data_IF_943484765413
#
_entry.id   IF_943484765413
#
_cell.length_a   1.000
_cell.length_b   1.000
_cell.length_c   1.000
_cell.angle_alpha   90.00
_cell.angle_beta   90.00
_cell.angle_gamma   90.00
#
_symmetry.space_group_name_H-M   'P 1'
#
loop_
_entity.id
_entity.type
_entity.pdbx_description
1 polymer ?
#
# COMPACT_ATOMS: atom_id res chain seq x y z
N UNK A 1 -25.90 7.52 -20.92
CA UNK A 1 -27.30 7.59 -20.30
C UNK A 1 -27.12 6.97 -19.17
N UNK A 2 -27.73 7.53 -17.61
CA UNK A 2 -27.49 6.60 -16.82
C UNK A 2 -28.68 5.56 -17.03
N UNK A 3 -27.73 4.90 -16.17
CA UNK A 3 -28.83 3.67 -15.40
C UNK A 3 -28.43 3.11 -14.32
N UNK A 4 -29.75 3.99 -13.71
CA UNK A 4 -29.80 2.99 -11.94
C UNK A 4 -30.45 1.73 -12.02
N UNK A 5 -29.86 0.90 -11.36
CA UNK A 5 -30.63 -0.47 -10.44
C UNK A 5 -31.09 -0.11 -9.38
N UNK A 6 -32.26 0.17 -8.72
CA UNK A 6 -33.07 0.16 -7.76
C UNK A 6 -33.53 -1.55 -7.39
N UNK A 7 -32.24 -1.45 -6.13
CA UNK A 7 -32.29 -3.29 -5.51
C UNK A 7 -33.25 -2.79 -4.12
N UNK A 8 -34.52 -3.08 -3.93
CA UNK A 8 -35.67 -2.59 -2.53
C UNK A 8 -35.01 -3.73 -1.65
N UNK A 9 -34.74 -2.98 -0.35
CA UNK A 9 -34.58 -3.89 1.18
C UNK A 9 -35.77 -4.89 1.18
N UNK A 10 -35.14 -6.40 1.28
CA UNK A 10 -35.82 -7.08 2.51
C UNK A 10 -35.45 -7.86 3.65
N UNK A 11 -35.53 -7.39 4.75
CA UNK A 11 -36.01 -8.31 6.05
C UNK A 11 -34.34 -9.13 6.46
N UNK A 12 -34.09 -8.95 7.61
CA UNK A 12 -33.75 -9.98 8.68
C UNK A 12 -31.85 -9.89 9.00
N UNK A 13 -31.87 -9.34 10.13
CA UNK A 13 -30.77 -10.06 10.84
C UNK A 13 -29.37 -10.06 11.16
N UNK A 14 -28.36 -9.71 11.25
CA UNK A 14 -27.20 -10.25 11.91
C UNK A 14 -26.01 -10.41 10.69
N UNK A 15 -25.34 -10.01 10.26
CA UNK A 15 -23.56 -9.92 10.49
C UNK A 15 -23.08 -8.59 9.89
N UNK A 16 -22.53 -7.10 9.84
CA UNK A 16 -22.07 -6.53 9.33
C UNK A 16 -20.23 -7.24 8.98
N UNK A 17 -20.53 -7.88 7.97
CA UNK A 17 -18.82 -7.78 7.23
C UNK A 17 -18.63 -7.01 6.71
N UNK A 18 -17.57 -5.68 7.22
CA UNK A 18 -17.44 -4.72 6.59
C UNK A 18 -16.89 -5.60 5.09
N UNK A 19 -17.70 -5.28 4.12
CA UNK A 19 -17.03 -5.79 2.45
C UNK A 19 -15.95 -4.62 2.12
N UNK A 20 -14.64 -5.13 1.84
CA UNK A 20 -14.10 -4.07 1.34
C UNK A 20 -14.57 -4.72 -0.09
N UNK A 21 -14.54 -3.93 -1.06
CA UNK A 21 -15.27 -3.73 -2.22
C UNK A 21 -13.76 -4.16 -3.14
N UNK A 22 -13.48 -5.39 -3.27
CA UNK A 22 -12.60 -5.96 -4.25
C UNK A 22 -12.81 -5.54 -5.37
N UNK A 23 -12.90 -5.36 -6.73
CA UNK A 23 -13.20 -5.38 -7.91
C UNK A 23 -12.91 -6.36 -8.23
N UNK A 24 -13.88 -7.47 -8.99
CA UNK A 24 -13.58 -8.45 -9.88
C UNK A 24 -12.50 -8.14 -11.18
N UNK A 25 -11.59 -8.26 -11.62
CA UNK A 25 -11.24 -8.97 -12.77
C UNK A 25 -9.72 -9.45 -12.23
N UNK A 26 -9.42 -10.52 -12.26
CA UNK A 26 -7.85 -11.12 -12.42
C UNK A 26 -7.14 -11.43 -11.04
N UNK A 27 -7.54 -13.04 -10.89
CA UNK A 27 -6.69 -13.88 -9.59
C UNK A 27 -5.77 -14.16 -10.35
N UNK A 28 -4.76 -13.84 -9.66
CA UNK A 28 -3.50 -14.53 -9.88
C UNK A 28 -3.16 -15.50 -9.04
N UNK A 29 -3.38 -17.07 -9.33
CA UNK A 29 -2.87 -18.39 -8.66
C UNK A 29 -1.40 -17.94 -8.76
N UNK A 30 -1.40 -17.83 -7.38
CA UNK A 30 0.48 -18.07 -6.33
C UNK A 30 0.17 -19.22 -5.43
N UNK A 31 1.47 -20.06 -5.94
CA UNK A 31 1.44 -21.59 -5.14
C UNK A 31 2.14 -21.28 -3.84
N UNK A 32 1.62 -22.29 -3.06
CA UNK A 32 2.27 -22.34 -1.68
C UNK A 32 3.84 -22.67 -1.36
N UNK A 33 4.24 -21.44 -0.75
CA UNK A 33 5.43 -20.85 -0.13
C UNK A 33 5.97 -19.74 0.18
N UNK A 34 6.18 -19.09 -0.84
CA UNK A 34 6.89 -17.70 -1.14
C UNK A 34 6.08 -16.54 -0.72
N UNK A 35 4.53 -16.51 -0.87
CA UNK A 35 3.20 -16.13 -1.07
C UNK A 35 2.89 -14.43 -0.19
N UNK A 36 4.11 -13.95 -0.03
CA UNK A 36 3.78 -12.20 0.29
C UNK A 36 4.55 -11.31 -0.25
N UNK A 37 5.68 -11.07 -0.34
CA UNK A 37 6.62 -9.76 -0.82
C UNK A 37 7.20 -10.46 -2.26
N UNK A 38 6.99 -11.68 -2.84
CA UNK A 38 7.17 -11.99 -4.13
C UNK A 38 5.67 -11.68 -4.84
N UNK A 39 4.48 -11.62 -4.16
CA UNK A 39 3.38 -11.67 -4.79
C UNK A 39 3.31 -9.92 -5.07
N UNK A 40 3.72 -9.04 -3.99
CA UNK A 40 3.71 -7.60 -4.53
C UNK A 40 4.62 -7.01 -5.62
N UNK A 41 5.81 -8.09 -6.12
CA UNK A 41 6.68 -7.54 -7.15
C UNK A 41 5.87 -7.99 -8.27
N UNK A 42 5.03 -9.08 -8.21
CA UNK A 42 4.29 -9.72 -9.62
C UNK A 42 3.14 -8.87 -9.56
N UNK A 43 2.64 -8.34 -8.93
CA UNK A 43 1.21 -6.96 -8.78
C UNK A 43 1.79 -6.16 -9.16
N UNK A 44 3.10 -5.10 -9.01
CA UNK A 44 3.74 -4.34 -9.42
C UNK A 44 3.99 -4.19 -11.04
N UNK A 45 4.82 -5.48 -11.26
CA UNK A 45 4.74 -5.82 -13.07
C UNK A 45 3.61 -6.34 -13.45
N UNK A 46 2.60 -6.94 -13.05
CA UNK A 46 1.14 -6.67 -13.20
C UNK A 46 0.56 -5.56 -14.00
N UNK A 47 0.58 -4.39 -12.86
CA UNK A 47 -0.27 -3.46 -13.01
C UNK A 47 0.69 -2.67 -14.07
N UNK A 48 2.17 -2.52 -14.26
CA UNK A 48 3.03 -1.70 -15.32
C UNK A 48 2.71 -2.19 -16.60
N UNK A 49 2.35 -4.07 -16.73
CA UNK A 49 2.27 -4.18 -18.03
C UNK A 49 1.16 -4.01 -18.48
N UNK A 50 -0.12 -3.67 -17.84
CA UNK A 50 -1.33 -3.35 -17.98
C UNK A 50 -1.10 -1.54 -18.67
N UNK A 51 -0.24 -0.94 -18.23
CA UNK A 51 0.10 0.29 -19.23
C UNK A 51 -0.25 1.39 -17.79
N UNK A 52 0.13 0.96 -16.24
CA UNK A 52 -0.72 1.70 -15.14
C UNK A 52 0.86 2.28 -14.96
N UNK A 53 0.24 3.64 -14.77
CA UNK A 53 1.64 3.87 -13.71
C UNK A 53 1.51 3.14 -12.26
N UNK A 54 2.78 2.82 -11.86
CA UNK A 54 3.13 2.06 -10.57
C UNK A 54 4.61 2.80 -10.14
N UNK A 55 4.37 2.80 -8.59
CA UNK A 55 5.71 3.16 -7.76
C UNK A 55 5.74 1.81 -6.74
N UNK A 56 6.79 1.58 -6.17
CA UNK A 56 7.43 0.43 -5.67
C UNK A 56 7.80 1.46 -4.08
N UNK A 57 7.53 1.38 -3.02
CA UNK A 57 8.22 1.54 -1.85
C UNK A 57 8.72 0.71 -1.29
N UNK A 58 9.90 1.22 -0.88
CA UNK A 58 10.98 -0.29 -0.07
C UNK A 58 11.13 0.21 1.35
N UNK A 59 11.15 -0.87 2.30
CA UNK A 59 11.52 -0.42 3.72
C UNK A 59 13.71 -0.43 3.30
N UNK A 60 14.16 0.27 3.62
CA UNK A 60 15.62 0.31 3.16
C UNK A 60 16.05 0.65 4.22
N UNK A 61 15.53 1.43 5.68
CA UNK A 61 16.15 1.23 6.61
C UNK A 61 15.45 0.94 7.88
N UNK A 62 15.79 0.71 9.21
CA UNK A 62 14.70 -0.09 10.49
C UNK A 62 15.91 0.65 11.63
N UNK A 63 15.10 0.64 12.78
CA UNK A 63 15.85 1.31 14.08
C UNK A 63 15.18 1.15 15.25
N UNK A 64 15.54 0.38 16.15
CA UNK A 64 14.38 -0.01 17.23
C UNK A 64 13.85 -1.35 16.53
N UNK A 65 12.80 -1.15 17.62
CA UNK A 65 11.18 -1.78 17.20
C UNK A 65 10.70 -1.56 16.07
N UNK A 66 10.90 -1.71 14.70
CA UNK A 66 10.27 -1.11 13.55
C UNK A 66 9.43 -2.57 13.12
N UNK A 67 8.04 -2.18 12.56
CA UNK A 67 6.84 -3.58 12.81
C UNK A 67 7.27 -3.89 11.70
N UNK A 68 8.00 -3.65 10.38
CA UNK A 68 8.61 -4.79 9.41
C UNK A 68 10.02 -4.65 8.57
N UNK A 69 10.65 -5.47 8.39
CA UNK A 69 11.76 -5.50 8.13
C UNK A 69 12.43 -4.51 7.23
N UNK A 70 13.60 -4.37 7.23
CA UNK A 70 14.31 -4.15 5.76
C UNK A 70 13.78 -5.01 4.40
N UNK A 71 14.01 -4.62 3.59
CA UNK A 71 13.03 -5.03 2.41
C UNK A 71 11.34 -5.33 2.13
N UNK A 72 10.99 -4.73 3.15
CA UNK A 72 9.21 -4.53 2.84
C UNK A 72 9.02 -3.94 1.77
N UNK A 73 7.94 -4.64 0.82
CA UNK A 73 7.40 -3.70 0.23
C UNK A 73 6.13 -3.63 0.24
N UNK A 74 5.47 -1.68 -0.88
CA UNK A 74 4.29 -2.05 -0.89
C UNK A 74 4.05 -1.35 -2.36
N UNK A 75 3.46 -2.22 -3.23
CA UNK A 75 3.30 -1.61 -4.34
C UNK A 75 2.04 -0.76 -4.42
N UNK A 76 2.17 0.29 -5.01
CA UNK A 76 0.92 1.20 -5.37
C UNK A 76 1.05 1.76 -7.35
N UNK A 77 -0.07 1.54 -7.32
CA UNK A 77 -0.69 2.35 -8.27
C UNK A 77 -1.36 3.79 -8.78
N UNK A 78 -1.26 4.47 -10.06
CA UNK A 78 -1.64 5.53 -10.07
C UNK A 78 -3.03 5.97 -9.95
N UNK A 79 -3.80 4.89 -9.45
CA UNK A 79 -5.10 4.54 -8.85
C UNK A 79 -5.60 4.87 -7.21
N UNK A 80 -3.98 4.72 -6.55
CA UNK A 80 -3.84 4.51 -5.44
C UNK A 80 -4.38 3.45 -5.06
N UNK A 81 -4.84 2.16 -5.62
CA UNK A 81 -4.48 0.68 -5.14
C UNK A 81 -3.04 0.34 -4.90
N UNK A 82 -3.22 -0.55 -3.68
CA UNK A 82 -2.07 -1.10 -2.88
C UNK A 82 -1.82 -2.38 -2.63
N UNK A 83 -0.97 -3.12 -2.41
CA UNK A 83 -0.41 -3.80 -2.17
C UNK A 83 0.85 -4.50 -1.49
N UNK A 84 1.02 -4.86 -0.19
CA UNK A 84 1.92 -5.21 0.84
C UNK A 84 2.29 -4.39 1.93
N UNK A 85 2.80 -3.96 2.45
CA UNK A 85 2.78 -3.14 3.78
C UNK A 85 4.16 -2.68 4.07
N UNK A 86 4.34 -1.43 4.45
CA UNK A 86 5.72 -1.07 4.75
C UNK A 86 5.79 -1.09 6.55
N UNK A 87 4.80 -0.65 7.17
CA UNK A 87 4.05 -0.07 8.60
C UNK A 87 3.59 -0.81 9.34
N UNK A 88 2.56 -1.59 8.21
CA UNK A 88 1.48 -2.70 9.12
C UNK A 88 0.17 -1.97 9.18
N UNK A 89 0.19 -0.76 9.04
CA UNK A 89 -1.06 0.46 8.81
C UNK A 89 -1.29 2.03 8.98
N UNK A 90 0.15 2.25 9.89
CA UNK A 90 -0.20 3.82 10.10
C UNK A 90 0.13 4.53 9.12
N UNK A 91 1.49 4.13 8.53
CA UNK A 91 1.77 4.94 7.76
C UNK A 91 2.02 5.36 6.21
N UNK A 92 0.73 3.92 5.66
CA UNK A 92 0.54 3.48 4.76
C UNK A 92 0.18 4.70 3.59
N UNK A 93 -1.14 5.10 4.46
CA UNK A 93 -1.85 6.38 3.47
C UNK A 93 -0.46 7.54 3.16
N UNK A 94 0.58 7.93 3.92
CA UNK A 94 1.22 9.02 3.26
C UNK A 94 2.47 8.53 2.35
N UNK A 95 2.61 7.45 2.41
CA UNK A 95 3.55 6.79 1.39
C UNK A 95 2.77 6.42 0.16
N UNK A 96 1.44 6.13 0.09
CA UNK A 96 0.71 6.19 -1.14
C UNK A 96 0.50 7.50 -1.27
N UNK A 97 0.04 8.69 -0.84
CA UNK A 97 0.05 10.19 -1.24
C UNK A 97 1.46 10.82 -2.31
N UNK A 98 2.73 10.42 -1.36
CA UNK A 98 4.08 10.46 -1.80
C UNK A 98 4.35 9.63 -3.21
N UNK A 99 3.86 8.52 -3.09
CA UNK A 99 3.84 7.55 -4.63
C UNK A 99 2.85 8.15 -5.88
N UNK A 100 1.88 8.63 -5.82
CA UNK A 100 1.19 9.52 -6.55
C UNK A 100 1.83 11.18 -6.83
N UNK A 101 3.11 11.71 -6.20
CA UNK A 101 3.64 12.34 -6.77
C UNK A 101 4.72 12.07 -7.42
N UNK A 102 5.90 10.83 -7.10
CA UNK A 102 6.56 10.11 -7.54
C UNK A 102 6.40 9.31 -9.40
N UNK A 103 4.84 8.38 -9.28
CA UNK A 103 4.22 8.54 -10.60
C UNK A 103 4.30 9.36 -11.56
N UNK A 104 3.98 10.78 -10.80
CA UNK A 104 3.95 12.01 -11.77
C UNK A 104 4.63 12.51 -12.65
N UNK A 105 5.63 13.00 -11.64
CA UNK A 105 7.09 13.38 -11.68
C UNK A 105 8.53 12.07 -12.35
N UNK A 106 8.05 11.51 -11.81
CA UNK A 106 9.01 10.08 -11.99
C UNK A 106 10.47 10.60 -10.78
N UNK A 107 10.43 11.20 -10.16
CA UNK A 107 11.28 11.74 -9.57
C UNK A 107 11.22 10.45 -8.18
N UNK A 108 12.28 10.00 -7.60
CA UNK A 108 11.97 8.96 -6.11
C UNK A 108 11.86 9.89 -5.00
N UNK A 109 11.78 9.75 -4.30
CA UNK A 109 11.43 10.41 -2.85
C UNK A 109 12.46 9.12 -1.73
N UNK A 110 13.18 9.44 -0.69
CA UNK A 110 12.87 8.92 1.13
C UNK A 110 12.29 9.45 2.01
N UNK A 111 11.45 8.60 2.70
CA UNK A 111 10.42 9.12 3.49
C UNK A 111 11.03 8.17 4.91
N UNK A 112 10.74 9.44 5.97
CA UNK A 112 11.53 8.98 7.22
C UNK A 112 10.02 8.71 8.32
N UNK A 113 10.15 7.51 8.86
CA UNK A 113 8.86 7.96 10.00
C UNK A 113 9.26 6.86 11.46
N UNK A 114 9.42 8.02 12.18
CA UNK A 114 9.79 7.21 13.37
C UNK A 114 8.19 7.80 14.68
N UNK A 115 8.67 7.47 16.15
CA UNK A 115 8.24 8.13 17.02
C UNK A 115 8.43 10.00 16.94
N UNK A 116 7.25 10.70 16.73
CA UNK A 116 7.35 11.80 17.10
C UNK A 116 8.20 12.50 18.56
N UNK A 117 9.52 12.95 18.50
CA UNK A 117 9.74 13.25 19.87
C UNK A 117 8.65 14.60 20.27
N UNK A 118 8.11 14.51 21.54
CA UNK A 118 7.61 15.72 21.99
C UNK A 118 7.30 16.84 21.54
N UNK A 119 7.84 17.73 21.20
CA UNK A 119 8.35 18.57 19.88
C UNK A 119 7.92 18.76 18.96
N UNK A 120 7.58 17.64 18.18
CA UNK A 120 7.49 17.50 17.09
C UNK A 120 6.52 16.78 16.39
N UNK A 121 4.61 17.45 15.67
CA UNK A 121 3.95 16.97 15.80
C UNK A 121 3.99 16.07 14.22
N UNK A 122 4.80 14.77 14.22
CA UNK A 122 4.74 13.93 12.62
C UNK A 122 3.70 12.68 13.09
N UNK A 123 3.01 11.87 12.22
CA UNK A 123 2.44 10.67 12.64
C UNK A 123 3.41 9.59 12.41
N UNK A 124 3.75 9.05 13.57
CA UNK A 124 4.43 8.69 14.05
C UNK A 124 4.77 6.94 14.99
N UNK A 125 4.88 6.06 14.52
CA UNK A 125 5.50 4.95 14.85
C UNK A 125 4.83 4.45 16.45
N UNK A 126 4.06 3.80 16.57
CA UNK A 126 3.56 3.33 18.54
C UNK A 126 4.31 2.83 19.52
N UNK A 127 5.57 2.16 18.14
CA UNK A 127 6.27 0.84 18.92
C UNK A 127 7.92 1.27 19.30
N UNK A 128 8.60 2.40 19.44
CA UNK A 128 9.58 3.19 19.47
C UNK A 128 10.92 3.32 18.71
N UNK A 129 10.05 2.49 17.07
CA UNK A 129 10.89 2.59 16.04
C UNK A 129 10.94 3.03 14.90
N UNK A 130 11.84 3.31 14.06
CA UNK A 130 11.88 4.06 12.62
C UNK A 130 12.10 3.46 11.91
N UNK A 131 11.77 3.76 10.50
CA UNK A 131 12.19 3.59 9.10
C UNK A 131 12.57 4.22 7.85
N UNK A 132 12.91 4.04 7.35
CA UNK A 132 13.50 4.59 5.84
C UNK A 132 12.62 4.03 5.15
N UNK A 133 11.79 4.67 4.21
CA UNK A 133 10.76 3.97 3.08
C UNK A 133 11.79 4.92 1.89
N UNK A 134 12.56 4.11 0.95
CA UNK A 134 12.86 4.44 -0.54
C UNK A 134 11.58 4.20 -1.88
N UNK A 135 11.33 5.54 -2.08
CA UNK A 135 9.84 5.72 -3.27
C UNK A 135 10.23 5.60 -4.81
N UNK A 136 9.78 4.55 -5.62
CA UNK A 136 10.43 5.15 -6.84
C UNK A 136 9.50 4.39 -7.58
N UNK A 137 9.64 5.31 -8.78
CA UNK A 137 8.36 4.83 -9.95
C UNK A 137 9.29 3.48 -11.02
N UNK A 138 8.17 2.41 -11.00
CA UNK A 138 8.49 1.29 -11.89
C UNK A 138 8.65 1.48 -13.33
N UNK A 139 9.81 2.03 -13.73
CA UNK A 139 9.83 2.09 -15.21
C UNK A 139 9.96 0.67 -16.22
#
# INVERSE_FOLDING_TARGET
MRGFVMVSERSGKARRRSRAIVGHHGVVEVGPMLSREEDVLQAAAGWRRAGRGVALATVIETWGSAPRPVGSHLAIDEDGNFLGSVSGGCVEGAVVAEAAEVIADGSPRLLEFGVADETAWQVGLSCGGRIAVYVEKVA
#
